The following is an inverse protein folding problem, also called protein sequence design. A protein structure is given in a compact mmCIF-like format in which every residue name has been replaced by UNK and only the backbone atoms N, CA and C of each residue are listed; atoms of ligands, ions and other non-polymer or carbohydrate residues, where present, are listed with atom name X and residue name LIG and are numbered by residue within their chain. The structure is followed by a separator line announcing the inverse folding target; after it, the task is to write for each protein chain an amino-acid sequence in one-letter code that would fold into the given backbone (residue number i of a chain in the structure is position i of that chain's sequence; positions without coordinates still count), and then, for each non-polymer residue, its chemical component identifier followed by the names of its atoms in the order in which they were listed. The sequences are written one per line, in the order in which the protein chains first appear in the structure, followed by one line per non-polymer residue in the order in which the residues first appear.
data_IF_118158233502
#
_entry.id   IF_118158233502
#
_cell.length_a   1.000
_cell.length_b   1.000
_cell.length_c   1.000
_cell.angle_alpha   90.00
_cell.angle_beta   90.00
_cell.angle_gamma   90.00
#
_symmetry.space_group_name_H-M   'P 1'
#
loop_
_entity.id
_entity.type
_entity.pdbx_description
1 polymer ?
#
# COMPACT_ATOMS: atom_id res chain seq x y z
N UNK A 1 13.82 -2.18 -13.46
CA UNK A 1 14.57 -0.40 -14.21
C UNK A 1 13.56 0.08 -13.84
N UNK A 2 13.45 1.38 -13.73
CA UNK A 2 12.77 2.70 -14.27
C UNK A 2 13.48 3.90 -14.38
N UNK A 3 12.86 4.53 -15.23
CA UNK A 3 13.78 6.32 -15.99
C UNK A 3 12.26 6.74 -16.06
N UNK A 4 12.24 7.99 -15.23
CA UNK A 4 11.82 9.12 -15.43
C UNK A 4 11.90 10.09 -16.11
N UNK A 5 11.69 11.29 -16.88
CA UNK A 5 11.63 12.33 -17.21
C UNK A 5 10.08 13.54 -17.06
N UNK A 6 10.83 14.41 -16.22
CA UNK A 6 9.48 15.23 -16.10
C UNK A 6 10.29 16.79 -16.66
N UNK A 7 8.91 18.07 -16.90
CA UNK A 7 9.36 19.51 -17.28
C UNK A 7 8.23 19.88 -16.50
N UNK A 8 8.75 20.65 -15.85
CA UNK A 8 8.11 21.31 -15.09
C UNK A 8 8.06 23.12 -14.90
N UNK A 9 6.40 23.62 -15.20
CA UNK A 9 6.92 25.19 -15.34
C UNK A 9 5.19 25.63 -14.54
N UNK A 10 5.31 27.21 -14.63
CA UNK A 10 4.13 28.01 -13.82
C UNK A 10 4.17 28.72 -15.33
N UNK A 11 2.54 29.15 -15.36
CA UNK A 11 2.27 30.12 -16.22
C UNK A 11 0.62 30.71 -15.05
N UNK A 12 0.30 31.78 -16.22
CA UNK A 12 -0.86 32.37 -15.64
C UNK A 12 -2.00 32.40 -17.05
N UNK A 13 -3.26 31.75 -16.73
CA UNK A 13 -4.58 32.24 -17.60
C UNK A 13 -5.03 33.24 -17.17
N UNK A 14 -5.14 33.93 -17.48
CA UNK A 14 -6.05 35.50 -16.80
C UNK A 14 -5.34 35.61 -15.90
N UNK A 15 -6.37 35.15 -14.16
CA UNK A 15 -6.66 35.56 -12.89
C UNK A 15 -6.12 34.18 -12.03
N UNK A 16 -6.01 33.31 -13.14
CA UNK A 16 -5.79 32.03 -12.39
C UNK A 16 -4.36 31.43 -12.70
N UNK A 17 -3.73 30.97 -12.12
CA UNK A 17 -2.18 30.64 -11.92
C UNK A 17 -2.24 29.13 -12.01
N UNK A 18 -1.08 28.90 -12.61
CA UNK A 18 -0.99 27.10 -12.73
C UNK A 18 0.32 26.96 -12.59
N UNK A 19 1.01 25.53 -12.22
CA UNK A 19 2.27 24.59 -12.04
C UNK A 19 1.40 23.19 -12.98
N UNK A 20 1.95 23.25 -13.68
CA UNK A 20 1.75 22.28 -14.39
C UNK A 20 3.19 21.39 -14.66
N UNK A 21 3.16 20.09 -14.56
CA UNK A 21 3.86 19.10 -14.51
C UNK A 21 3.60 17.99 -15.95
N UNK A 22 4.44 18.00 -16.47
CA UNK A 22 4.33 16.93 -17.58
C UNK A 22 5.46 16.35 -17.66
N UNK A 23 5.28 14.42 -18.43
CA UNK A 23 6.17 13.60 -18.13
C UNK A 23 5.91 12.43 -19.10
N UNK A 24 7.35 12.05 -18.87
CA UNK A 24 7.25 10.04 -19.17
C UNK A 24 7.95 9.38 -18.46
N UNK A 25 7.41 8.25 -18.73
CA UNK A 25 8.38 6.87 -17.65
C UNK A 25 8.46 5.62 -18.49
N UNK A 26 9.30 5.13 -18.53
CA UNK A 26 9.81 3.72 -18.64
C UNK A 26 9.93 2.58 -17.75
N UNK A 27 9.12 1.44 -17.35
CA UNK A 27 9.55 0.67 -16.38
C UNK A 27 9.75 -0.78 -16.79
N UNK A 28 10.80 -1.55 -16.37
CA UNK A 28 10.73 -2.53 -16.51
C UNK A 28 11.34 -3.78 -15.52
N UNK A 29 9.89 -4.80 -15.24
CA UNK A 29 10.42 -5.84 -14.13
C UNK A 29 10.43 -7.39 -15.14
N UNK A 30 11.51 -7.64 -14.06
CA UNK A 30 12.16 -9.50 -14.63
C UNK A 30 11.81 -10.04 -13.32
N UNK A 31 11.51 -11.00 -13.08
CA UNK A 31 11.30 -12.12 -12.49
C UNK A 31 11.77 -13.52 -12.80
N UNK A 32 13.30 -13.68 -12.44
CA UNK A 32 13.47 -14.95 -12.68
C UNK A 32 13.75 -15.60 -10.87
N UNK A 33 12.44 -17.05 -11.40
CA UNK A 33 12.35 -18.32 -10.25
C UNK A 33 13.19 -19.04 -10.51
N UNK A 34 13.27 -20.01 -9.60
CA UNK A 34 13.39 -21.67 -9.72
C UNK A 34 12.00 -22.22 -9.24
N UNK A 35 12.06 -23.28 -9.88
CA UNK A 35 10.63 -24.30 -9.52
C UNK A 35 10.94 -24.74 -8.14
N UNK A 36 10.12 -24.15 -7.52
CA UNK A 36 10.25 -24.71 -5.98
C UNK A 36 9.88 -26.49 -6.02
N UNK A 37 11.30 -26.97 -4.94
CA UNK A 37 10.96 -28.43 -4.42
C UNK A 37 10.71 -28.49 -3.52
N UNK A 38 9.44 -29.09 -2.81
CA UNK A 38 8.66 -29.13 -1.63
C UNK A 38 8.90 -30.95 -1.38
N UNK A 39 9.56 -30.76 -0.59
CA UNK A 39 9.94 -32.52 0.18
C UNK A 39 9.23 -32.30 1.33
N UNK A 40 8.80 -33.74 2.02
CA UNK A 40 8.53 -33.70 3.44
C UNK A 40 9.03 -34.06 3.58
N UNK A 41 9.81 -32.94 5.25
CA UNK A 41 11.36 -33.27 6.10
C UNK A 41 10.55 -34.13 7.16
N UNK A 42 9.85 -33.56 7.92
CA UNK A 42 9.05 -34.23 9.19
C UNK A 42 7.33 -33.39 9.84
N UNK A 43 7.12 -33.91 10.91
CA UNK A 43 5.80 -33.31 11.43
C UNK A 43 6.65 -32.41 12.73
N UNK A 44 6.47 -31.38 13.26
CA UNK A 44 6.95 -30.67 14.44
C UNK A 44 5.05 -30.05 15.49
N UNK A 45 5.75 -30.35 16.67
CA UNK A 45 4.17 -29.83 17.70
C UNK A 45 4.65 -28.63 17.62
N UNK A 46 3.86 -27.16 17.69
CA UNK A 46 3.67 -25.93 18.11
C UNK A 46 4.08 -25.89 19.53
N UNK A 47 3.90 -26.92 20.55
CA UNK A 47 3.80 -26.40 21.81
C UNK A 47 5.16 -27.45 22.41
N UNK A 48 6.27 -27.54 21.24
CA UNK A 48 7.23 -28.30 21.53
C UNK A 48 8.33 -27.76 20.77
N UNK A 49 9.33 -27.63 22.00
CA UNK A 49 10.92 -27.19 21.02
C UNK A 49 10.77 -27.88 19.78
N UNK A 50 11.37 -26.90 18.72
CA UNK A 50 11.36 -27.34 17.05
C UNK A 50 12.46 -28.58 17.09
N UNK A 51 12.04 -29.53 16.17
CA UNK A 51 13.09 -30.47 15.80
C UNK A 51 14.35 -29.67 15.07
N UNK A 52 15.26 -30.34 14.98
CA UNK A 52 16.22 -30.28 14.13
C UNK A 52 16.20 -31.24 12.64
N UNK A 53 14.93 -30.44 11.71
CA UNK A 53 15.08 -31.31 10.21
C UNK A 53 16.05 -31.20 8.85
N UNK A 54 16.68 -32.09 8.62
CA UNK A 54 17.43 -32.36 8.01
C UNK A 54 17.35 -31.12 6.54
N UNK A 55 18.41 -30.41 6.16
CA UNK A 55 18.58 -29.41 5.30
C UNK A 55 18.39 -30.23 3.97
N UNK A 56 17.55 -30.16 2.92
CA UNK A 56 17.94 -30.34 1.79
C UNK A 56 19.31 -29.44 1.05
N UNK A 57 19.97 -31.18 0.72
CA UNK A 57 21.28 -30.44 0.00
C UNK A 57 21.55 -31.15 -1.33
N UNK A 58 20.53 -31.63 -1.90
CA UNK A 58 20.05 -31.86 -3.75
C UNK A 58 19.90 -30.61 -4.34
N UNK A 59 20.63 -31.38 -5.74
CA UNK A 59 20.61 -29.84 -6.73
C UNK A 59 19.11 -29.21 -6.51
N UNK A 60 19.55 -27.79 -6.65
CA UNK A 60 18.09 -26.90 -7.10
C UNK A 60 17.89 -26.69 -8.33
N UNK A 61 17.07 -26.78 -8.54
CA UNK A 61 16.26 -26.19 -10.13
C UNK A 61 16.85 -25.29 -10.51
N UNK A 62 17.17 -25.07 -12.01
CA UNK A 62 17.20 -24.24 -12.88
C UNK A 62 16.78 -22.71 -12.31
N UNK A 63 17.48 -21.42 -12.67
CA UNK A 63 16.58 -20.37 -12.24
C UNK A 63 15.81 -20.39 -13.94
N UNK A 64 14.97 -20.12 -14.10
CA UNK A 64 14.47 -19.34 -15.51
C UNK A 64 13.04 -18.30 -15.15
N UNK A 65 12.89 -17.51 -16.44
CA UNK A 65 11.98 -16.53 -16.50
C UNK A 65 10.68 -17.00 -16.19
N UNK A 66 9.92 -16.05 -14.86
CA UNK A 66 8.38 -16.34 -14.62
C UNK A 66 8.03 -14.65 -15.39
N UNK A 67 8.25 -14.04 -15.23
CA UNK A 67 7.36 -12.45 -15.93
C UNK A 67 8.47 -11.53 -16.46
N UNK A 68 8.08 -11.11 -17.72
CA UNK A 68 8.33 -9.92 -18.23
C UNK A 68 7.31 -8.39 -18.00
N UNK A 69 7.64 -7.79 -17.57
CA UNK A 69 6.45 -6.86 -17.46
C UNK A 69 7.07 -5.14 -18.09
N UNK A 70 6.88 -4.22 -18.76
CA UNK A 70 7.20 -3.69 -19.04
C UNK A 70 5.82 -2.57 -19.00
N UNK A 71 5.98 -1.24 -18.88
CA UNK A 71 4.90 -0.36 -18.54
C UNK A 71 6.07 1.18 -18.67
N UNK A 72 4.95 1.95 -19.97
CA UNK A 72 5.37 3.03 -20.40
C UNK A 72 4.31 4.08 -20.35
N UNK A 73 4.44 5.23 -19.96
CA UNK A 73 3.48 6.40 -19.28
C UNK A 73 3.66 7.19 -19.52
N UNK A 74 2.94 8.30 -20.05
CA UNK A 74 2.63 9.78 -20.46
C UNK A 74 1.88 10.07 -19.40
N UNK A 75 1.88 11.04 -18.44
CA UNK A 75 1.44 11.73 -17.01
C UNK A 75 1.50 13.07 -17.62
N UNK A 76 0.37 13.99 -16.83
CA UNK A 76 0.39 15.68 -16.45
C UNK A 76 -0.14 15.56 -15.13
N UNK A 77 0.13 16.58 -14.72
CA UNK A 77 -0.35 17.06 -13.17
C UNK A 77 -0.60 18.57 -13.59
N UNK A 78 -1.37 19.39 -13.13
CA UNK A 78 -2.08 20.97 -13.43
C UNK A 78 -2.16 21.11 -12.29
N UNK A 79 -1.99 22.21 -11.01
CA UNK A 79 -2.35 22.92 -9.59
C UNK A 79 -2.60 23.94 -10.28
N UNK A 80 -3.95 24.15 -10.00
CA UNK A 80 -4.56 25.21 -10.76
C UNK A 80 -5.17 26.05 -9.37
N UNK A 81 -4.66 27.26 -9.63
CA UNK A 81 -5.07 28.25 -8.14
C UNK A 81 -5.94 29.32 -8.32
N UNK A 82 -7.46 29.30 -8.52
CA UNK A 82 -8.09 30.18 -8.99
C UNK A 82 -8.33 31.52 -8.42
N UNK A 83 -7.92 31.26 -6.56
CA UNK A 83 -7.43 32.59 -5.82
C UNK A 83 -6.74 31.84 -4.74
N UNK A 84 -6.61 33.06 -3.61
CA UNK A 84 -5.61 32.35 -2.23
C UNK A 84 -6.79 31.05 -1.67
N UNK A 85 -8.28 30.89 -2.00
CA UNK A 85 -8.68 30.29 -0.95
C UNK A 85 -9.00 28.75 -1.83
N UNK A 86 -9.20 28.73 -2.89
CA UNK A 86 -9.64 27.98 -3.63
C UNK A 86 -8.60 27.19 -5.05
N UNK A 87 -8.32 26.10 -5.19
CA UNK A 87 -7.52 25.50 -5.99
C UNK A 87 -7.85 24.19 -6.31
N UNK A 88 -7.80 24.02 -7.43
CA UNK A 88 -8.01 22.06 -8.08
C UNK A 88 -6.92 21.63 -8.57
N UNK A 89 -6.46 20.60 -8.17
CA UNK A 89 -5.40 19.42 -9.09
C UNK A 89 -5.65 18.43 -10.03
N UNK A 90 -5.41 18.51 -11.27
CA UNK A 90 -6.21 18.06 -12.57
C UNK A 90 -4.93 17.31 -12.69
N UNK A 91 -5.19 15.69 -12.90
CA UNK A 91 -3.96 14.66 -13.37
C UNK A 91 -4.39 13.58 -14.39
N UNK A 92 -3.33 13.07 -15.15
CA UNK A 92 -3.78 11.54 -15.43
C UNK A 92 -2.76 11.35 -15.98
N UNK A 93 -2.30 9.73 -16.15
CA UNK A 93 -1.65 9.12 -16.76
C UNK A 93 -1.74 8.43 -17.52
N UNK A 94 -1.68 8.06 -18.66
CA UNK A 94 -1.64 6.94 -19.41
C UNK A 94 -0.69 6.13 -19.79
N UNK A 95 -0.95 5.13 -19.45
CA UNK A 95 -0.17 4.09 -19.16
C UNK A 95 -0.33 2.51 -20.37
N UNK A 96 0.28 2.10 -21.02
CA UNK A 96 1.09 1.26 -21.83
C UNK A 96 1.76 0.31 -21.43
N UNK A 97 0.90 -0.92 -21.09
CA UNK A 97 1.45 -2.47 -20.38
C UNK A 97 1.37 -3.27 -21.82
N UNK A 98 2.61 -4.27 -21.34
CA UNK A 98 2.86 -5.08 -21.90
C UNK A 98 4.00 -6.04 -20.85
N UNK A 99 3.14 -7.32 -20.38
CA UNK A 99 3.51 -8.42 -19.63
C UNK A 99 2.95 -9.52 -20.08
N UNK A 100 4.27 -10.42 -19.89
CA UNK A 100 4.67 -11.92 -20.59
C UNK A 100 4.84 -12.99 -18.89
N UNK A 101 3.88 -13.84 -18.60
CA UNK A 101 4.45 -14.61 -17.93
C UNK A 101 4.58 -15.59 -18.15
N UNK A 102 5.67 -16.93 -17.63
CA UNK A 102 5.97 -17.91 -17.96
C UNK A 102 5.70 -19.17 -17.30
N UNK A 103 5.62 -20.06 -17.88
CA UNK A 103 5.16 -21.33 -16.87
C UNK A 103 6.91 -21.93 -16.72
N UNK A 104 6.49 -23.26 -15.84
CA UNK A 104 7.87 -24.10 -15.46
C UNK A 104 8.96 -24.53 -16.61
N UNK A 105 8.29 -24.29 -17.95
CA UNK A 105 9.10 -25.11 -19.17
C UNK A 105 9.64 -23.57 -19.70
N UNK A 106 9.20 -22.68 -19.42
CA UNK A 106 9.57 -21.28 -20.01
C UNK A 106 8.82 -21.08 -21.37
N UNK A 107 7.29 -21.84 -21.49
CA UNK A 107 6.50 -21.24 -22.66
C UNK A 107 5.69 -20.01 -22.05
N UNK A 108 5.27 -18.92 -22.73
CA UNK A 108 4.12 -18.35 -22.29
C UNK A 108 3.15 -18.63 -22.15
N UNK A 109 2.75 -18.40 -20.98
CA UNK A 109 1.77 -18.82 -20.31
C UNK A 109 0.57 -17.89 -20.35
N UNK A 110 0.71 -16.14 -20.16
CA UNK A 110 -0.12 -15.15 -20.16
C UNK A 110 0.76 -14.21 -20.73
N UNK A 111 -0.10 -13.26 -21.81
CA UNK A 111 0.59 -12.33 -22.62
C UNK A 111 -0.45 -10.97 -22.32
N UNK A 112 -0.80 -10.36 -21.18
CA UNK A 112 -1.48 -9.33 -21.13
C UNK A 112 -0.77 -7.79 -21.96
N UNK A 113 -1.93 -6.75 -22.79
CA UNK A 113 -1.61 -5.77 -23.29
C UNK A 113 -2.61 -4.90 -22.93
N UNK A 114 -2.21 -3.83 -22.41
CA UNK A 114 -3.48 -3.01 -21.78
C UNK A 114 -3.19 -1.38 -21.77
N UNK A 115 -3.99 -0.75 -22.31
CA UNK A 115 -3.74 0.91 -22.04
C UNK A 115 -4.90 0.82 -21.09
N UNK A 116 -4.29 2.15 -20.34
CA UNK A 116 -5.34 2.36 -18.81
C UNK A 116 -4.48 3.83 -18.94
N UNK A 117 -6.19 4.55 -18.98
CA UNK A 117 -6.05 6.02 -18.44
C UNK A 117 -6.43 6.06 -16.62
N UNK A 118 -5.38 6.38 -16.26
CA UNK A 118 -5.50 6.47 -14.84
C UNK A 118 -5.84 8.22 -13.93
N UNK A 119 -7.02 9.36 -13.98
CA UNK A 119 -7.24 10.03 -14.26
C UNK A 119 -6.76 10.44 -12.33
N UNK A 120 -6.79 11.79 -12.13
CA UNK A 120 -6.71 12.35 -10.38
C UNK A 120 -7.32 13.53 -10.59
N UNK A 121 -8.00 13.68 -9.49
CA UNK A 121 -8.61 14.85 -9.14
C UNK A 121 -8.96 15.44 -8.10
N UNK A 122 -8.47 16.86 -7.96
CA UNK A 122 -8.81 16.85 -6.27
C UNK A 122 -9.08 18.63 -6.12
N UNK A 123 -10.10 19.17 -5.44
CA UNK A 123 -10.19 20.22 -5.00
C UNK A 123 -9.92 20.42 -3.57
N UNK A 124 -9.69 21.85 -3.68
CA UNK A 124 -8.59 22.32 -2.18
C UNK A 124 -9.54 23.61 -1.83
N UNK A 125 -10.22 23.38 -0.35
CA UNK A 125 -10.63 24.90 -0.17
C UNK A 125 -9.71 25.46 1.27
N UNK A 126 -9.63 26.79 0.90
CA UNK A 126 -8.29 27.19 1.96
C UNK A 126 -9.28 28.29 2.82
N UNK A 127 -10.11 27.88 3.58
CA UNK A 127 -10.86 28.90 4.29
C UNK A 127 -10.31 30.29 4.91
N UNK A 128 -8.89 30.14 5.73
CA UNK A 128 -7.76 30.55 6.23
C UNK A 128 -6.53 29.81 6.02
N UNK A 129 -5.71 30.49 6.12
CA UNK A 129 -3.92 30.32 5.51
C UNK A 129 -3.54 28.78 6.30
N UNK A 130 -4.21 28.68 7.44
CA UNK A 130 -3.57 27.27 8.24
C UNK A 130 -4.57 26.27 8.24
N UNK A 131 -5.84 26.35 7.15
CA UNK A 131 -7.08 25.59 7.38
C UNK A 131 -6.86 24.83 5.65
N UNK A 132 -7.16 23.73 5.37
CA UNK A 132 -7.52 23.49 4.08
C UNK A 132 -8.40 22.03 3.82
N UNK A 133 -9.22 22.37 3.75
CA UNK A 133 -10.03 21.31 3.62
C UNK A 133 -10.09 20.81 2.00
N UNK A 134 -10.25 19.48 2.05
CA UNK A 134 -10.06 19.02 0.44
C UNK A 134 -10.80 17.47 -0.18
N UNK A 135 -11.29 17.36 -1.14
CA UNK A 135 -11.69 16.16 -1.98
C UNK A 135 -10.64 15.70 -2.80
N UNK A 136 -10.85 14.66 -3.18
CA UNK A 136 -9.59 13.77 -3.92
C UNK A 136 -10.51 12.47 -5.00
N UNK A 137 -10.54 12.47 -6.34
CA UNK A 137 -10.66 10.93 -6.77
C UNK A 137 -8.80 10.46 -7.39
N UNK A 138 -8.88 9.26 -7.80
CA UNK A 138 -7.64 9.05 -7.61
C UNK A 138 -8.06 7.64 -8.74
N UNK A 139 -7.40 7.05 -9.65
CA UNK A 139 -7.34 5.25 -10.25
C UNK A 139 -5.96 5.39 -9.95
N UNK A 140 -5.28 4.01 -9.55
CA UNK A 140 -4.32 3.64 -9.91
C UNK A 140 -4.02 2.23 -10.05
N UNK A 141 -2.76 1.90 -10.84
CA UNK A 141 -2.53 0.21 -11.64
C UNK A 141 -1.52 -0.65 -10.38
N UNK A 142 -2.61 -1.72 -10.11
CA UNK A 142 -1.61 -2.63 -9.52
C UNK A 142 -1.18 -3.75 -9.77
N UNK A 143 -0.39 -4.51 -10.13
CA UNK A 143 0.56 -5.47 -10.12
C UNK A 143 -0.69 -6.60 -9.91
N UNK A 144 -0.74 -7.58 -10.15
CA UNK A 144 -1.21 -9.16 -9.99
C UNK A 144 -1.02 -9.84 -8.97
N UNK A 145 -0.95 -10.16 -8.05
CA UNK A 145 -0.63 -11.34 -7.17
C UNK A 145 0.02 -12.42 -7.47
N UNK A 146 0.81 -12.98 -6.77
CA UNK A 146 1.52 -14.01 -7.27
C UNK A 146 0.93 -15.47 -6.48
N UNK A 147 0.85 -16.58 -7.15
CA UNK A 147 -0.66 -18.05 -6.62
C UNK A 147 0.42 -18.30 -5.28
N UNK A 148 0.09 -18.68 -4.12
CA UNK A 148 1.34 -19.33 -3.17
C UNK A 148 1.27 -20.73 -3.55
N UNK A 149 2.40 -21.19 -3.03
CA UNK A 149 2.73 -22.40 -3.19
C UNK A 149 1.79 -23.71 -3.11
N UNK A 150 1.05 -23.44 -2.21
CA UNK A 150 -0.23 -24.60 -1.86
C UNK A 150 -1.07 -24.53 -3.31
N UNK A 151 -1.37 -23.62 -3.88
CA UNK A 151 -2.87 -23.44 -4.80
C UNK A 151 -2.27 -24.43 -5.84
N UNK A 152 -3.21 -24.72 -6.69
CA UNK A 152 -3.33 -25.60 -8.02
C UNK A 152 -2.88 -24.55 -9.20
N UNK A 153 -2.77 -23.50 -9.21
CA UNK A 153 -2.04 -22.82 -10.16
C UNK A 153 -0.48 -22.08 -9.02
N UNK A 154 0.10 -22.47 -8.59
CA UNK A 154 0.97 -22.17 -7.78
C UNK A 154 2.21 -21.61 -8.79
N UNK A 155 2.67 -20.46 -8.38
CA UNK A 155 3.60 -19.44 -8.60
C UNK A 155 2.95 -18.96 -9.93
N UNK A 156 1.61 -18.91 -10.27
CA UNK A 156 0.60 -18.27 -11.24
C UNK A 156 0.82 -16.66 -10.86
N UNK A 157 1.35 -15.62 -12.08
CA UNK A 157 1.30 -14.26 -11.57
C UNK A 157 -0.58 -13.70 -12.40
N UNK A 158 -1.33 -13.33 -11.52
CA UNK A 158 -2.46 -12.54 -11.97
C UNK A 158 -2.23 -11.56 -12.77
N UNK A 159 -3.53 -11.19 -13.78
CA UNK A 159 -3.51 -10.09 -14.25
C UNK A 159 -3.42 -8.47 -13.64
N UNK A 160 -2.56 -7.48 -14.11
CA UNK A 160 -2.94 -6.24 -13.63
C UNK A 160 -4.32 -6.00 -13.12
N UNK A 161 -4.46 -4.74 -12.24
CA UNK A 161 -5.65 -4.54 -12.00
C UNK A 161 -5.93 -2.83 -11.81
N UNK A 162 -7.09 -2.38 -11.98
CA UNK A 162 -6.98 -0.69 -11.67
C UNK A 162 -7.67 -0.41 -10.20
N UNK A 163 -7.22 -0.18 -8.98
CA UNK A 163 -7.88 0.60 -7.88
C UNK A 163 -8.44 1.76 -7.98
N UNK A 164 -9.77 2.02 -7.38
CA UNK A 164 -10.38 3.98 -7.47
C UNK A 164 -9.94 3.91 -5.83
N UNK A 165 -9.97 5.51 -5.63
CA UNK A 165 -10.02 5.83 -4.81
C UNK A 165 -10.78 7.58 -4.46
N UNK A 166 -11.37 7.05 -3.39
CA UNK A 166 -12.14 8.69 -3.23
C UNK A 166 -11.82 8.91 -1.55
N UNK A 167 -11.70 10.18 -1.33
CA UNK A 167 -11.51 10.48 0.00
C UNK A 167 -10.96 11.89 -0.12
N UNK A 168 -12.01 12.84 1.29
CA UNK A 168 -12.10 13.92 1.83
C UNK A 168 -11.79 14.22 3.30
N UNK A 169 -10.77 15.15 3.36
CA UNK A 169 -10.49 15.05 4.34
C UNK A 169 -9.98 17.24 5.01
N UNK A 170 -9.42 17.05 5.92
CA UNK A 170 -8.88 18.32 6.26
C UNK A 170 -7.59 18.25 6.56
N UNK A 171 -6.80 19.52 6.96
CA UNK A 171 -5.47 19.58 7.23
C UNK A 171 -5.55 20.75 8.14
N UNK A 172 -5.27 21.09 9.36
CA UNK A 172 -4.69 22.16 9.76
C UNK A 172 -3.64 22.37 10.57
N UNK A 173 -2.79 23.56 10.44
CA UNK A 173 -1.71 23.68 11.00
C UNK A 173 -1.63 24.60 12.35
N UNK A 174 -1.53 24.05 13.36
CA UNK A 174 -1.86 24.60 15.18
C UNK A 174 -0.33 25.49 15.32
N UNK A 175 -0.08 26.62 15.33
CA UNK A 175 1.05 27.01 15.77
C UNK A 175 2.38 25.85 15.42
N UNK A 176 3.11 24.81 16.20
CA UNK A 176 4.10 24.10 15.43
C UNK A 176 3.86 22.64 15.06
N UNK A 177 2.51 22.44 15.17
CA UNK A 177 1.70 21.25 15.20
C UNK A 177 0.95 21.33 13.53
N UNK A 178 1.11 20.18 12.64
CA UNK A 178 0.06 19.85 11.86
C UNK A 178 -1.05 18.81 11.63
N UNK A 179 -1.65 18.95 12.11
CA UNK A 179 -3.21 17.82 12.36
C UNK A 179 -3.92 17.98 10.90
N UNK A 180 -4.59 16.43 10.88
CA UNK A 180 -5.02 15.82 9.92
C UNK A 180 -5.76 14.89 9.88
N UNK A 181 -7.20 14.87 9.52
CA UNK A 181 -8.23 13.83 9.54
C UNK A 181 -8.43 13.65 7.92
N UNK A 182 -8.56 12.50 7.79
CA UNK A 182 -8.94 11.95 5.95
C UNK A 182 -9.93 10.55 6.14
N UNK A 183 -10.83 11.00 4.99
CA UNK A 183 -12.28 9.77 4.99
C UNK A 183 -11.81 9.41 3.91
N UNK A 184 -11.68 7.81 3.58
CA UNK A 184 -11.25 7.43 2.57
C UNK A 184 -11.97 6.02 2.25
N UNK A 185 -12.27 6.09 0.93
CA UNK A 185 -12.66 4.44 -0.02
C UNK A 185 -11.90 4.23 -0.51
N UNK A 186 -11.47 2.95 -0.58
CA UNK A 186 -9.83 2.25 -1.47
C UNK A 186 -11.49 1.01 -1.95
N UNK A 187 -11.65 0.98 -3.35
CA UNK A 187 -11.98 -0.56 -3.91
C UNK A 187 -10.95 -0.97 -5.03
N UNK A 188 -10.40 -2.13 -4.91
CA UNK A 188 -9.42 -3.24 -5.49
C UNK A 188 -9.88 -4.07 -6.04
N UNK A 189 -9.52 -5.11 -6.84
CA UNK A 189 -9.84 -6.53 -7.06
C UNK A 189 -9.44 -7.25 -5.83
N UNK A 190 -10.37 -7.92 -5.70
CA UNK A 190 -10.20 -9.05 -4.59
C UNK A 190 -9.25 -10.19 -5.13
N UNK A 191 -8.01 -10.80 -4.45
CA UNK A 191 -7.17 -11.88 -4.37
C UNK A 191 -7.11 -12.99 -3.54
N UNK A 192 -7.74 -14.51 -3.84
CA UNK A 192 -7.86 -15.17 -2.66
C UNK A 192 -7.40 -16.56 -2.87
N UNK A 193 -7.10 -17.53 -2.20
CA UNK A 193 -7.29 -18.60 -2.69
C UNK A 193 -8.55 -19.22 -2.40
N UNK A 194 -9.41 -19.69 -3.63
CA UNK A 194 -10.60 -20.47 -3.88
C UNK A 194 -10.55 -21.78 -3.52
N UNK A 195 -11.13 -22.07 -2.23
CA UNK A 195 -11.68 -23.85 -2.66
C UNK A 195 -12.07 -24.44 -3.91
N UNK A 196 -11.55 -25.72 -3.83
CA UNK A 196 -12.06 -26.73 -5.27
C UNK A 196 -12.62 -27.48 -4.48
N UNK A 197 -13.31 -28.70 -5.61
CA UNK A 197 -14.38 -29.60 -4.83
C UNK A 197 -13.71 -30.88 -4.54
N UNK A 198 -11.90 -30.97 -5.20
CA UNK A 198 -11.05 -31.79 -4.29
C UNK A 198 -10.50 -31.62 -3.76
N UNK A 199 -10.82 -30.36 -2.42
CA UNK A 199 -9.77 -30.51 -1.47
C UNK A 199 -8.28 -29.27 -2.01
N UNK A 200 -8.11 -29.24 -3.04
CA UNK A 200 -7.21 -27.88 -3.32
C UNK A 200 -7.92 -26.75 -3.47
N UNK A 201 -6.92 -25.64 -3.49
CA UNK A 201 -6.87 -24.20 -4.15
C UNK A 201 -6.34 -23.96 -5.03
N UNK A 202 -7.21 -22.87 -5.94
CA UNK A 202 -6.71 -22.02 -6.84
C UNK A 202 -6.99 -20.83 -6.58
N UNK A 203 -5.40 -19.90 -6.64
CA UNK A 203 -5.14 -18.84 -6.34
C UNK A 203 -6.45 -17.82 -7.88
N UNK A 204 -6.99 -17.10 -7.02
CA UNK A 204 -8.22 -16.17 -8.44
C UNK A 204 -8.32 -14.46 -7.64
N UNK A 205 -8.87 -14.00 -9.16
CA UNK A 205 -9.10 -12.90 -8.49
C UNK A 205 -10.51 -12.65 -9.13
N UNK A 206 -11.24 -12.67 -8.26
CA UNK A 206 -12.40 -12.66 -8.30
C UNK A 206 -13.21 -11.72 -7.18
N UNK A 207 -14.05 -10.70 -7.76
CA UNK A 207 -14.60 -10.00 -6.51
C UNK A 207 -13.95 -8.30 -5.92
N UNK A 208 -14.27 -8.00 -5.63
CA UNK A 208 -14.04 -6.46 -5.30
C UNK A 208 -13.80 -6.73 -3.63
N UNK A 209 -12.72 -5.63 -3.14
CA UNK A 209 -11.99 -5.41 -1.64
C UNK A 209 -12.42 -4.04 -1.52
N UNK A 210 -13.15 -3.99 -0.88
CA UNK A 210 -14.35 -2.01 -0.22
C UNK A 210 -13.15 -2.07 0.95
N UNK A 211 -12.05 -0.96 1.09
CA UNK A 211 -11.66 -0.93 2.20
C UNK A 211 -12.34 0.77 2.52
N UNK A 212 -13.05 1.23 3.83
CA UNK A 212 -13.36 2.54 3.65
C UNK A 212 -12.93 2.62 5.12
N UNK A 213 -12.43 3.91 5.79
CA UNK A 213 -11.75 4.29 6.71
C UNK A 213 -11.39 5.48 7.22
N UNK A 214 -11.52 5.93 8.21
CA UNK A 214 -11.19 7.13 8.79
C UNK A 214 -9.17 7.26 9.58
N UNK A 215 -8.69 8.04 8.82
CA UNK A 215 -7.02 8.36 9.61
C UNK A 215 -7.32 9.83 9.74
N UNK A 216 -6.19 9.85 11.35
CA UNK A 216 -6.23 10.66 12.06
C UNK A 216 -4.49 11.15 11.73
N UNK A 217 -3.68 12.26 11.94
CA UNK A 217 -2.77 12.33 12.08
C UNK A 217 -2.28 13.59 13.04
N UNK A 218 -0.99 13.70 13.85
CA UNK A 218 -0.78 14.91 14.25
C UNK A 218 1.12 14.77 14.59
N UNK A 219 1.37 15.80 13.66
CA UNK A 219 2.72 15.65 13.84
C UNK A 219 3.26 16.90 14.42
N UNK A 220 4.77 17.01 15.16
CA UNK A 220 5.13 18.61 15.04
C UNK A 220 5.91 18.92 16.46
N UNK A 221 5.77 20.04 17.18
CA UNK A 221 6.56 20.03 18.19
C UNK A 221 5.28 20.46 19.37
N UNK A 222 5.11 19.55 20.27
CA UNK A 222 4.04 19.66 21.33
C UNK A 222 4.60 20.83 22.43
N UNK A 223 5.92 21.06 22.37
CA UNK A 223 6.89 22.09 23.00
C UNK A 223 8.07 22.52 22.82
N UNK A 224 8.65 23.07 23.15
CA UNK A 224 10.13 23.68 22.26
C UNK A 224 11.05 22.42 22.37
N UNK A 225 11.10 21.63 23.09
CA UNK A 225 12.18 20.12 23.65
C UNK A 225 11.31 19.14 22.91
N UNK A 226 9.59 18.99 22.87
CA UNK A 226 9.17 17.73 22.71
C UNK A 226 8.42 17.73 20.81
N UNK A 227 8.99 16.83 20.22
CA UNK A 227 8.25 16.25 19.06
C UNK A 227 7.88 15.01 19.29
N UNK A 228 6.37 15.37 18.80
CA UNK A 228 5.54 14.31 18.54
C UNK A 228 4.91 14.00 17.16
N UNK A 229 5.02 12.56 17.09
CA UNK A 229 4.51 12.18 15.82
C UNK A 229 3.20 11.08 16.13
N UNK A 230 2.08 10.84 16.06
CA UNK A 230 0.89 10.76 16.11
C UNK A 230 -0.10 10.21 14.67
N UNK A 231 -0.55 9.25 14.72
CA UNK A 231 -1.54 8.36 13.79
C UNK A 231 -2.31 7.54 14.54
N UNK A 232 -3.83 7.38 14.02
CA UNK A 232 -4.67 6.58 14.47
C UNK A 232 -5.35 6.34 13.03
N UNK A 233 -5.75 5.13 12.98
CA UNK A 233 -6.03 4.49 11.56
C UNK A 233 -7.75 3.59 12.11
N UNK A 234 -9.08 3.99 11.83
CA UNK A 234 -10.08 3.40 11.73
C UNK A 234 -10.66 2.58 10.13
N UNK A 235 -10.33 1.14 9.86
CA UNK A 235 -10.43 0.36 8.87
C UNK A 235 -11.46 -0.67 8.75
N UNK A 236 -12.86 -0.45 7.83
CA UNK A 236 -13.22 -1.41 7.64
C UNK A 236 -13.09 -1.76 6.16
N UNK A 237 -13.04 -2.65 6.20
CA UNK A 237 -12.57 -4.11 4.66
C UNK A 237 -14.14 -4.71 4.83
N UNK A 238 -14.20 -4.90 3.43
CA UNK A 238 -15.04 -5.85 2.64
C UNK A 238 -14.95 -6.29 1.78
N UNK A 239 -15.55 -7.94 1.63
CA UNK A 239 -15.40 -8.82 0.02
C UNK A 239 -16.10 -8.41 -0.80
N UNK A 240 -16.60 -8.22 -1.72
CA UNK A 240 -18.23 -8.59 -2.49
C UNK A 240 -17.66 -9.06 -3.62
N UNK A 241 -18.73 -9.62 -4.58
CA UNK A 241 -18.67 -10.71 -5.87
C UNK A 241 -17.59 -11.96 -5.80
N UNK A 242 -16.99 -12.19 -4.37
CA UNK A 242 -15.96 -13.77 -4.53
C UNK A 242 -16.68 -14.81 -5.12
N UNK A 243 -17.58 -14.78 -4.90
CA UNK A 243 -18.43 -16.06 -5.81
C UNK A 243 -18.43 -17.28 -4.92
N UNK A 244 -18.15 -17.11 -3.70
CA UNK A 244 -17.96 -17.71 -2.52
C UNK A 244 -18.71 -17.48 -1.27
N UNK A 245 -20.10 -17.85 -1.25
CA UNK A 245 -20.61 -17.58 -0.03
C UNK A 245 -20.04 -17.01 1.18
N UNK A 246 -19.13 -17.83 1.85
CA UNK A 246 -18.31 -18.26 2.80
C UNK A 246 -17.58 -17.00 2.92
N UNK A 247 -17.23 -16.30 1.87
CA UNK A 247 -16.09 -14.67 1.91
C UNK A 247 -17.06 -13.81 1.37
N UNK A 248 -18.76 -13.50 1.24
CA UNK A 248 -18.95 -12.46 1.25
C UNK A 248 -19.75 -11.41 2.60
N UNK A 249 -19.30 -10.40 2.13
CA UNK A 249 -19.60 -9.48 3.36
C UNK A 249 -18.84 -9.43 4.49
N UNK A 250 -17.56 -10.58 4.26
CA UNK A 250 -16.67 -10.51 5.31
C UNK A 250 -15.30 -9.72 5.28
N UNK A 251 -14.70 -9.33 6.35
CA UNK A 251 -13.59 -8.26 6.26
C UNK A 251 -12.42 -9.40 5.79
N UNK A 252 -11.41 -8.73 4.93
CA UNK A 252 -9.98 -9.05 4.57
C UNK A 252 -9.20 -9.61 5.65
N UNK A 253 -8.72 -11.05 5.51
CA UNK A 253 -7.54 -11.20 6.09
C UNK A 253 -6.61 -10.18 6.58
N UNK A 254 -6.11 -10.20 7.28
CA UNK A 254 -4.79 -9.48 7.85
C UNK A 254 -4.93 -8.35 7.82
N UNK A 255 -5.79 -7.40 7.92
CA UNK A 255 -6.08 -6.08 8.02
C UNK A 255 -7.06 -5.81 9.23
N UNK A 256 -6.22 -5.16 10.28
CA UNK A 256 -6.51 -4.76 11.81
C UNK A 256 -7.88 -3.83 11.18
N UNK A 257 -8.64 -3.52 12.29
CA UNK A 257 -9.70 -2.55 12.02
C UNK A 257 -9.51 -1.48 12.65
N UNK A 258 -8.27 -1.64 13.69
CA UNK A 258 -7.45 0.17 14.63
C UNK A 258 -6.06 -0.54 14.24
N UNK A 259 -5.91 0.40 13.77
CA UNK A 259 -4.27 0.76 14.12
C UNK A 259 -3.87 2.11 14.60
N UNK A 260 -2.96 2.45 15.49
CA UNK A 260 -2.42 3.91 16.37
C UNK A 260 -1.07 3.46 16.24
N UNK A 261 -0.35 4.50 15.83
CA UNK A 261 1.03 4.32 16.26
C UNK A 261 1.39 6.24 17.42
N UNK A 262 2.22 6.31 18.07
CA UNK A 262 2.63 7.87 18.85
C UNK A 262 4.15 7.39 19.46
N UNK A 263 4.37 8.58 18.86
CA UNK A 263 6.17 8.73 18.50
C UNK A 263 6.07 9.83 19.59
N UNK A 264 7.81 9.91 20.53
CA UNK A 264 7.93 11.37 21.37
C UNK A 264 9.30 11.44 21.34
N UNK A 265 10.09 12.45 20.78
CA UNK A 265 11.93 12.44 20.82
C UNK A 265 11.42 13.63 21.89
N UNK A 266 12.09 13.95 22.83
CA UNK A 266 12.34 14.46 24.39
C UNK A 266 13.77 15.16 24.49
N UNK A 267 14.15 16.07 24.35
CA UNK A 267 15.55 17.13 24.34
C UNK A 267 15.55 17.27 25.88
N UNK A 268 16.20 16.47 27.11
CA UNK A 268 16.71 16.81 27.98
C UNK A 268 16.99 17.89 28.43
N UNK A 269 16.61 18.77 29.54
CA UNK A 269 16.69 20.31 29.90
C UNK A 269 17.78 20.49 30.51
N UNK A 270 18.88 19.34 31.07
CA UNK A 270 19.79 19.22 32.15
C UNK A 270 20.50 18.29 31.37
N UNK A 271 20.53 18.03 30.43
CA UNK A 271 22.05 17.35 29.28
C UNK A 271 21.92 17.86 28.19
N UNK A 272 22.92 18.59 27.67
CA UNK A 272 23.09 19.37 26.09
C UNK A 272 22.96 17.96 25.40
N UNK A 273 21.97 18.47 24.45
CA UNK A 273 22.38 17.06 23.04
C UNK A 273 22.02 15.75 23.24
N UNK A 274 21.28 15.31 24.08
CA UNK A 274 21.17 14.30 25.12
C UNK A 274 19.34 14.51 24.59
N UNK A 275 18.62 13.77 23.81
CA UNK A 275 17.12 13.36 23.84
C UNK A 275 16.96 11.96 24.10
N UNK A 276 15.81 11.52 24.63
CA UNK A 276 15.22 10.48 24.85
C UNK A 276 13.76 10.00 23.71
N UNK A 277 13.84 9.37 23.19
CA UNK A 277 13.04 8.97 22.06
C UNK A 277 12.53 7.26 22.80
N UNK A 278 10.97 7.57 22.50
CA UNK A 278 9.81 6.43 22.93
C UNK A 278 8.71 6.42 21.88
N UNK A 279 8.15 5.37 21.79
CA UNK A 279 6.96 5.12 20.61
C UNK A 279 6.35 3.96 20.94
N UNK A 280 5.01 3.81 20.75
CA UNK A 280 4.15 2.91 21.19
C UNK A 280 3.26 2.09 19.54
N UNK A 281 3.33 1.17 18.93
CA UNK A 281 2.81 0.80 17.97
C UNK A 281 1.88 -0.14 18.35
N UNK A 282 0.25 0.07 17.93
CA UNK A 282 -0.96 -0.63 18.04
C UNK A 282 -1.13 -1.53 16.79
N UNK A 283 -1.52 -2.79 16.83
CA UNK A 283 -2.25 -3.25 15.86
C UNK A 283 -3.38 -3.68 16.43
N UNK A 284 -4.64 -3.30 16.57
CA UNK A 284 -6.19 -4.25 17.05
C UNK A 284 -6.08 -5.77 16.02
N UNK A 285 -6.96 -6.47 16.89
CA UNK A 285 -7.99 -7.72 16.76
C UNK A 285 -7.81 -7.52 14.48
N UNK A 286 -7.50 -8.81 13.81
CA UNK A 286 -7.54 -9.19 12.49
C UNK A 286 -7.84 -10.23 12.49
N UNK A 287 -8.71 -10.28 10.95
CA UNK A 287 -8.91 -12.22 10.57
C UNK A 287 -8.01 -12.79 9.82
N UNK A 288 -7.67 -13.85 10.47
CA UNK A 288 -6.78 -14.86 9.45
C UNK A 288 -7.31 -15.66 8.35
N UNK A 289 -8.36 -15.90 8.73
CA UNK A 289 -9.39 -16.63 7.94
C UNK A 289 -10.08 -15.75 7.18
N UNK A 290 -10.57 -16.48 5.86
CA UNK A 290 -11.51 -15.74 4.90
C UNK A 290 -13.03 -15.59 4.93
N UNK A 291 -13.66 -16.68 6.04
CA UNK A 291 -14.30 -17.19 6.35
C UNK A 291 -14.56 -16.16 7.76
N UNK A 292 -13.98 -15.80 8.43
CA UNK A 292 -13.94 -14.95 9.64
C UNK A 292 -14.20 -15.17 10.99
N UNK A 293 -13.36 -16.48 10.50
CA UNK A 293 -13.96 -17.72 11.90
C UNK A 293 -12.11 -17.94 13.12
N UNK A 294 -11.59 -16.98 12.22
CA UNK A 294 -9.99 -16.96 12.96
C UNK A 294 -9.58 -15.71 13.22
N UNK A 295 -9.37 -15.59 14.34
CA UNK A 295 -8.82 -14.08 14.46
C UNK A 295 -7.37 -14.25 15.07
N UNK A 296 -6.58 -12.96 14.81
CA UNK A 296 -5.34 -12.86 15.73
C UNK A 296 -5.59 -11.71 16.31
N UNK A 297 -4.97 -12.43 17.93
CA UNK A 297 -5.21 -10.86 18.84
C UNK A 297 -4.65 -9.63 18.45
N UNK A 298 -5.01 -8.25 19.38
CA UNK A 298 -4.37 -7.29 18.97
C UNK A 298 -3.27 -7.27 20.03
N UNK A 299 -2.20 -6.33 19.31
CA UNK A 299 -0.68 -6.29 20.26
C UNK A 299 -0.72 -4.82 20.35
N UNK A 300 0.53 -4.83 21.31
CA UNK A 300 1.65 -3.27 20.97
C UNK A 300 2.70 -3.76 21.21
N UNK A 301 3.90 -2.83 20.09
CA UNK A 301 5.07 -2.83 20.26
C UNK A 301 5.54 -1.34 21.03
N UNK A 302 6.16 -1.48 21.86
CA UNK A 302 7.01 -0.76 22.50
C UNK A 302 8.58 -0.67 21.97
N UNK A 303 8.83 1.05 21.64
CA UNK A 303 10.16 1.19 21.20
C UNK A 303 10.98 2.57 22.32
N UNK A 304 11.94 2.10 22.73
CA UNK A 304 12.47 2.93 23.63
C UNK A 304 14.14 3.33 22.80
N UNK A 305 14.65 4.47 22.73
CA UNK A 305 16.16 4.93 22.52
C UNK A 305 16.58 6.14 23.03
N UNK A 306 17.90 6.41 22.72
CA UNK A 306 18.42 7.86 22.68
C UNK A 306 19.12 8.73 21.68
N UNK A 307 19.40 10.06 21.50
CA UNK A 307 20.06 10.36 20.96
C UNK A 307 20.85 11.42 21.68
N UNK A 308 22.14 11.54 21.36
CA UNK A 308 22.98 12.09 21.83
C UNK A 308 23.35 13.26 20.38
N UNK A 309 23.85 14.82 20.07
CA UNK A 309 24.40 15.07 19.51
C UNK A 309 25.15 16.60 19.75
N UNK A 310 26.52 16.22 19.27
CA UNK A 310 27.20 17.22 19.59
C UNK A 310 27.79 18.13 18.60
N UNK A 311 28.61 19.32 18.52
CA UNK A 311 29.41 20.04 17.77
C UNK A 311 30.61 19.53 17.45
N UNK A 312 31.25 18.93 16.67
CA UNK A 312 32.82 18.94 16.43
C UNK A 312 33.26 19.99 15.76
#
# INVERSE_FOLDING_TARGET
DEVQAALSGQFDTGATAHELTVGTSAFRRVVDNRTAINEWIGSGNIDSEPEDFARYDGPLNDSHRRLDSRQYGLFFNDRISFNEQWQTVLGGREVRLDERTFDDQGDTGRHTRRYEFLPQAALIYKPVSNLSLYTRYSKGLSLGGTAPWFASNAFEILAPTVSRQIEAGIKYDWRRISLSATLYQIRQAYQYSRPNDDGTFTYVQQGEQKNTGLELAANGWASERLQISASVAAIRSRVTGSGTAEYEGHQTINVPTLRASLYGDYALPWVDGLAVLGGVQYSGKKYASQQGNVQADAYAIFNIGSRYSTRI
#
